data_IF_547585877930
#
_entry.id   IF_547585877930
#
_cell.length_a   1.000
_cell.length_b   1.000
_cell.length_c   1.000
_cell.angle_alpha   90.00
_cell.angle_beta   90.00
_cell.angle_gamma   90.00
#
_symmetry.space_group_name_H-M   'P 1'
#
loop_
_entity.id
_entity.type
_entity.pdbx_description
1 polymer ?
#
# COMPACT_ATOMS: atom_id res chain seq x y z
N UNK A 1 3.34 22.90 -20.39
CA UNK A 1 3.29 21.36 -19.92
C UNK A 1 1.85 20.60 -19.68
N UNK A 2 1.51 20.00 -20.00
CA UNK A 2 0.54 18.97 -19.05
C UNK A 2 1.02 17.91 -18.35
N UNK A 3 1.47 17.95 -16.91
CA UNK A 3 0.97 16.39 -16.43
C UNK A 3 0.37 15.83 -15.74
N UNK A 4 0.09 14.98 -15.91
CA UNK A 4 -1.26 14.25 -15.21
C UNK A 4 -0.95 12.32 -14.37
N UNK A 5 -0.57 13.10 -13.25
CA UNK A 5 -0.17 12.01 -12.43
C UNK A 5 -1.31 11.30 -11.39
N UNK A 6 -1.42 9.93 -11.28
CA UNK A 6 -2.71 9.47 -11.24
C UNK A 6 -1.89 7.96 -10.63
N UNK A 7 -2.90 7.52 -9.51
CA UNK A 7 -2.80 6.31 -8.58
C UNK A 7 -3.28 5.43 -9.69
N UNK A 8 -3.45 4.21 -9.19
CA UNK A 8 -4.24 3.42 -9.97
C UNK A 8 -5.76 3.38 -9.99
N UNK A 9 -6.07 3.15 -11.56
CA UNK A 9 -7.68 3.32 -12.32
C UNK A 9 -8.04 2.19 -12.35
N UNK A 10 -7.08 1.35 -12.27
CA UNK A 10 -7.48 -0.62 -12.38
C UNK A 10 -8.32 -0.54 -10.93
N UNK A 11 -9.63 -1.29 -11.05
CA UNK A 11 -10.24 -1.83 -9.78
C UNK A 11 -9.81 -3.10 -9.23
N UNK A 12 -9.75 -2.93 -8.16
CA UNK A 12 -8.94 -3.83 -7.19
C UNK A 12 -7.36 -3.80 -7.03
N UNK A 13 -6.88 -2.98 -7.69
CA UNK A 13 -5.37 -2.29 -7.34
C UNK A 13 -5.12 -0.72 -6.31
N UNK A 14 -4.07 -1.00 -5.51
CA UNK A 14 -4.02 -0.28 -4.67
C UNK A 14 -2.90 0.76 -5.57
N UNK A 15 -2.78 2.23 -4.97
CA UNK A 15 -2.52 3.15 -5.14
C UNK A 15 -1.02 3.26 -4.75
N UNK A 16 0.09 4.03 -5.45
CA UNK A 16 1.64 4.16 -4.74
C UNK A 16 1.38 5.67 -4.49
N UNK A 17 0.78 6.12 -3.14
CA UNK A 17 1.11 8.19 -3.06
C UNK A 17 2.25 8.42 -3.04
N UNK A 18 3.56 7.43 -2.33
CA UNK A 18 4.47 7.79 -2.32
C UNK A 18 5.65 7.97 -3.24
N UNK A 19 5.27 7.06 -4.42
CA UNK A 19 5.81 7.55 -5.96
C UNK A 19 5.65 8.62 -6.83
N UNK A 20 4.22 8.43 -6.43
CA UNK A 20 3.42 10.16 -6.67
C UNK A 20 3.78 11.22 -6.83
N UNK A 21 4.21 10.90 -5.02
CA UNK A 21 4.49 12.56 -4.74
C UNK A 21 6.34 12.52 -4.88
N UNK A 22 7.00 11.50 -5.07
CA UNK A 22 8.22 11.74 -5.10
C UNK A 22 8.60 12.39 -6.71
N UNK A 23 7.74 11.60 -8.22
CA UNK A 23 7.43 12.41 -8.94
C UNK A 23 6.63 13.84 -9.27
N UNK A 24 6.04 14.08 -8.43
CA UNK A 24 5.54 15.66 -8.11
C UNK A 24 7.01 16.00 -7.53
N UNK A 25 7.52 16.11 -6.77
CA UNK A 25 8.98 16.73 -5.90
C UNK A 25 10.26 16.91 -7.06
N UNK A 26 10.19 15.42 -7.70
CA UNK A 26 11.18 15.63 -8.86
C UNK A 26 10.80 16.56 -9.94
N UNK A 27 9.81 16.78 -10.92
CA UNK A 27 9.28 17.87 -11.33
C UNK A 27 9.36 18.79 -10.98
N UNK A 28 9.14 19.18 -9.44
CA UNK A 28 9.19 20.39 -8.82
C UNK A 28 10.93 21.39 -8.78
N UNK A 29 11.62 20.23 -8.53
CA UNK A 29 12.79 20.35 -8.59
C UNK A 29 13.48 20.70 -9.89
N UNK A 30 13.13 19.40 -11.16
CA UNK A 30 13.12 20.17 -12.21
C UNK A 30 13.07 21.24 -12.83
N UNK A 31 11.63 21.70 -12.22
CA UNK A 31 11.21 23.48 -12.91
C UNK A 31 11.96 24.05 -12.20
N UNK A 32 12.47 24.51 -10.89
CA UNK A 32 13.48 25.50 -9.59
C UNK A 32 14.60 25.39 -10.74
N UNK A 33 15.23 25.93 -11.50
CA UNK A 33 16.53 25.89 -11.77
C UNK A 33 16.87 27.49 -11.55
N UNK A 34 15.82 28.01 -11.03
CA UNK A 34 16.55 29.38 -10.30
C UNK A 34 16.05 29.53 -9.06
N UNK A 35 15.49 28.63 -8.47
CA UNK A 35 14.92 29.26 -6.93
C UNK A 35 13.88 29.78 -7.04
N UNK A 36 13.34 30.05 -7.79
CA UNK A 36 11.74 30.91 -7.93
C UNK A 36 11.02 30.01 -8.20
N UNK A 37 10.51 29.01 -7.94
CA UNK A 37 9.20 28.07 -8.76
C UNK A 37 8.51 28.34 -7.29
N UNK A 38 8.82 28.12 -5.89
CA UNK A 38 8.01 28.82 -5.03
C UNK A 38 6.47 29.33 -4.64
N UNK A 39 7.46 30.82 -5.62
CA UNK A 39 7.01 32.01 -5.79
C UNK A 39 5.84 31.75 -6.71
N UNK A 40 6.09 31.17 -7.77
CA UNK A 40 5.31 31.58 -9.04
C UNK A 40 4.61 29.78 -9.06
N UNK A 41 4.48 29.25 -7.92
CA UNK A 41 3.32 28.22 -7.54
C UNK A 41 2.18 28.39 -7.41
N UNK A 42 1.17 28.04 -7.78
CA UNK A 42 -0.22 27.87 -7.52
C UNK A 42 -1.08 26.83 -7.54
N UNK A 43 -1.65 26.55 -6.33
CA UNK A 43 -2.05 25.21 -6.10
C UNK A 43 -4.00 25.68 -5.49
N UNK A 44 -4.55 25.29 -6.01
CA UNK A 44 -6.33 25.52 -6.86
C UNK A 44 -7.22 24.03 -6.31
N UNK A 45 -7.92 24.49 -4.97
CA UNK A 45 -8.69 23.45 -5.14
C UNK A 45 -9.77 23.08 -6.05
N UNK A 46 -9.82 21.96 -6.26
CA UNK A 46 -10.73 21.08 -7.40
C UNK A 46 -11.98 21.75 -7.31
N UNK A 47 -12.30 21.68 -5.62
CA UNK A 47 -14.13 22.25 -5.74
C UNK A 47 -14.19 23.74 -6.22
N UNK A 48 -15.42 23.56 -7.14
CA UNK A 48 -15.50 24.82 -7.94
C UNK A 48 -14.97 25.61 -8.54
N UNK A 49 -13.77 24.60 -8.97
CA UNK A 49 -12.77 25.39 -9.87
C UNK A 49 -13.62 25.14 -11.39
N UNK A 50 -13.44 26.05 -12.51
CA UNK A 50 -13.70 26.05 -13.49
C UNK A 50 -12.58 26.40 -14.62
N UNK A 51 -13.04 26.22 -15.59
CA UNK A 51 -11.97 25.78 -16.46
C UNK A 51 -11.58 27.20 -16.96
N UNK A 52 -11.99 28.58 -17.15
CA UNK A 52 -11.77 30.14 -17.38
C UNK A 52 -10.29 30.10 -16.39
N UNK A 53 -10.91 29.76 -14.91
CA UNK A 53 -10.02 30.14 -13.51
C UNK A 53 -8.34 29.86 -14.25
N UNK A 54 -8.79 28.08 -14.25
CA UNK A 54 -7.69 27.36 -14.74
C UNK A 54 -6.82 28.36 -15.68
N UNK A 55 -7.42 28.34 -16.47
CA UNK A 55 -6.63 29.24 -17.87
C UNK A 55 -6.23 30.25 -17.62
N UNK A 56 -7.13 30.83 -16.65
CA UNK A 56 -6.44 32.43 -16.69
C UNK A 56 -4.91 32.14 -15.41
N UNK A 57 -4.96 31.37 -15.03
CA UNK A 57 -3.44 31.41 -14.04
C UNK A 57 -2.37 30.58 -14.95
N UNK A 58 -2.89 29.95 -15.86
CA UNK A 58 -1.69 29.05 -16.59
C UNK A 58 -1.25 30.18 -18.32
N UNK A 59 -2.10 31.35 -18.18
CA UNK A 59 -1.67 32.22 -18.99
C UNK A 59 -1.04 33.25 -18.23
N UNK A 60 -0.91 33.23 -16.90
CA UNK A 60 0.12 34.17 -16.35
C UNK A 60 1.33 34.00 -16.81
N UNK A 61 1.92 34.76 -16.86
CA UNK A 61 3.68 34.88 -16.45
C UNK A 61 4.42 34.65 -15.52
N UNK A 62 5.10 34.01 -15.46
CA UNK A 62 5.99 33.69 -14.40
C UNK A 62 7.18 35.04 -13.94
N UNK A 63 6.71 35.29 -12.93
CA UNK A 63 7.43 36.43 -12.03
C UNK A 63 8.86 36.44 -11.83
N UNK A 64 9.85 36.71 -12.04
CA UNK A 64 11.42 36.68 -12.12
C UNK A 64 11.61 35.00 -12.07
N UNK A 65 11.03 34.06 -13.08
CA UNK A 65 11.39 32.76 -13.06
C UNK A 65 11.27 31.96 -14.58
N UNK A 66 11.87 31.22 -14.54
CA UNK A 66 12.00 30.01 -16.02
C UNK A 66 10.63 29.69 -16.06
N UNK A 67 9.44 29.29 -15.14
CA UNK A 67 8.76 28.66 -14.77
C UNK A 67 7.58 28.77 -13.58
N UNK A 68 6.29 28.54 -14.58
CA UNK A 68 5.39 28.73 -13.46
C UNK A 68 4.54 27.67 -13.59
N UNK A 69 4.23 27.03 -12.42
CA UNK A 69 3.34 25.56 -12.19
C UNK A 69 2.34 26.24 -11.38
N UNK A 70 1.12 25.43 -12.07
CA UNK A 70 -0.34 25.46 -11.79
C UNK A 70 -0.53 24.01 -10.82
N UNK A 71 -1.11 23.69 -9.57
CA UNK A 71 -1.04 22.74 -9.52
C UNK A 71 -2.64 22.25 -8.68
N UNK A 72 -4.00 21.35 -9.18
CA UNK A 72 -4.97 21.27 -9.00
C UNK A 72 -5.14 19.55 -8.62
N UNK A 73 -5.09 19.20 -7.27
CA UNK A 73 -5.62 17.79 -6.87
C UNK A 73 -7.22 17.00 -6.71
N UNK A 74 -6.96 16.17 -7.09
CA UNK A 74 -8.27 15.70 -7.27
C UNK A 74 -9.66 16.05 -8.26
N UNK A 75 -9.09 16.85 -9.15
CA UNK A 75 -9.86 17.51 -10.02
C UNK A 75 -10.83 16.75 -10.74
N UNK A 76 -10.48 15.43 -11.57
CA UNK A 76 -11.15 14.15 -12.38
C UNK A 76 -11.88 14.01 -10.95
N UNK A 77 -11.47 13.69 -10.12
CA UNK A 77 -12.51 12.97 -8.83
C UNK A 77 -13.42 13.95 -8.28
N UNK A 78 -12.93 14.80 -8.31
CA UNK A 78 -14.61 15.95 -8.18
C UNK A 78 -15.35 16.09 -8.87
N UNK A 79 -15.15 15.73 -10.36
CA UNK A 79 -15.83 16.29 -11.59
C UNK A 79 -16.64 14.83 -12.11
N UNK A 80 -16.00 13.33 -11.58
CA UNK A 80 -16.90 12.34 -12.08
C UNK A 80 -16.81 12.25 -13.33
N UNK A 81 -17.85 11.41 -13.44
CA UNK A 81 -17.92 10.79 -15.05
C UNK A 81 -19.45 11.73 -15.40
N UNK A 82 -20.10 12.47 -15.01
CA UNK A 82 -20.91 13.82 -15.22
C UNK A 82 -21.01 13.74 -16.90
N UNK A 83 -22.04 13.54 -17.21
CA UNK A 83 -22.80 14.08 -18.74
C UNK A 83 -22.50 15.60 -18.44
N UNK A 84 -21.44 16.03 -19.44
CA UNK A 84 -21.38 17.63 -19.94
C UNK A 84 -20.27 18.60 -19.47
N UNK A 85 -19.87 17.34 -18.41
CA UNK A 85 -18.10 17.97 -17.93
C UNK A 85 -17.20 17.66 -19.01
N UNK A 86 -16.97 16.79 -19.98
CA UNK A 86 -16.19 16.99 -21.09
C UNK A 86 -16.68 18.59 -21.76
N UNK A 87 -17.90 19.10 -22.37
CA UNK A 87 -18.32 20.28 -22.55
C UNK A 87 -17.74 21.52 -22.19
N UNK A 88 -18.02 21.30 -20.39
CA UNK A 88 -17.78 22.41 -19.64
C UNK A 88 -15.77 22.80 -19.45
N UNK A 89 -15.46 21.66 -19.65
CA UNK A 89 -14.10 21.78 -19.45
C UNK A 89 -12.69 21.37 -20.90
N UNK A 90 -13.86 21.75 -22.53
CA UNK A 90 -13.31 21.66 -23.50
C UNK A 90 -12.42 22.76 -23.57
N UNK A 91 -12.59 23.91 -23.15
CA UNK A 91 -11.88 25.30 -23.41
C UNK A 91 -10.86 24.93 -22.59
N UNK A 92 -10.45 24.30 -21.95
CA UNK A 92 -9.20 23.69 -21.24
C UNK A 92 -8.29 22.80 -22.15
N UNK A 93 -8.81 22.10 -22.54
CA UNK A 93 -8.15 20.67 -23.64
C UNK A 93 -7.82 21.64 -24.64
N UNK A 94 -8.95 22.30 -25.30
CA UNK A 94 -8.20 23.34 -26.62
C UNK A 94 -6.90 24.50 -25.81
N UNK A 95 -7.00 24.76 -24.89
CA UNK A 95 -6.02 25.83 -24.72
C UNK A 95 -4.82 25.04 -24.40
N UNK A 96 -4.77 24.19 -23.75
CA UNK A 96 -3.28 23.20 -23.53
C UNK A 96 -2.40 22.78 -24.70
N UNK A 97 -2.52 22.67 -25.90
CA UNK A 97 -1.31 22.81 -27.04
C UNK A 97 -0.85 24.16 -27.39
N UNK A 98 -1.35 25.32 -26.95
CA UNK A 98 -1.03 26.32 -26.93
C UNK A 98 -0.75 27.28 -26.04
N UNK A 99 -0.44 26.50 -24.68
CA UNK A 99 -0.20 26.81 -23.27
C UNK A 99 1.32 27.46 -23.49
N UNK A 100 1.50 28.43 -22.81
CA UNK A 100 2.74 29.25 -22.58
C UNK A 100 3.82 27.92 -22.50
N UNK A 101 4.92 28.38 -23.00
CA UNK A 101 6.04 27.17 -22.51
C UNK A 101 6.51 27.00 -20.97
N UNK A 102 6.45 28.36 -20.61
CA UNK A 102 6.95 27.98 -19.41
C UNK A 102 6.04 28.05 -18.72
N UNK A 103 4.53 27.33 -18.74
CA UNK A 103 3.67 27.03 -17.65
C UNK A 103 3.42 25.78 -17.66
N UNK A 104 3.21 25.29 -16.01
CA UNK A 104 3.37 23.95 -16.18
C UNK A 104 2.21 23.87 -15.41
N UNK A 105 0.98 22.66 -15.92
CA UNK A 105 -0.27 22.06 -15.37
C UNK A 105 -0.08 20.72 -14.62
N UNK A 106 -0.25 20.53 -13.20
CA UNK A 106 -0.04 18.75 -12.82
C UNK A 106 -1.40 18.69 -12.15
N UNK A 107 -2.14 18.17 -12.95
CA UNK A 107 -2.67 17.51 -12.14
C UNK A 107 -2.82 16.09 -11.48
N UNK A 108 -3.33 16.18 -10.05
CA UNK A 108 -2.94 14.74 -8.95
C UNK A 108 -4.26 14.49 -8.84
N UNK A 109 -3.88 13.24 -9.17
CA UNK A 109 -5.35 12.35 -8.40
C UNK A 109 -5.14 11.13 -7.74
N UNK A 110 -5.40 11.25 -6.29
CA UNK A 110 -4.99 10.53 -5.32
C UNK A 110 -5.87 9.67 -5.62
N UNK A 111 -5.50 8.26 -4.81
CA UNK A 111 -6.37 7.28 -5.33
C UNK A 111 -7.64 7.36 -5.04
N UNK A 112 -8.51 7.29 -5.91
CA UNK A 112 -10.44 7.28 -5.76
C UNK A 112 -10.12 6.13 -5.00
N UNK A 113 -11.90 6.34 -4.29
CA UNK A 113 -12.26 5.08 -3.78
C UNK A 113 -13.03 4.22 -4.50
N UNK A 114 -12.91 2.77 -4.24
CA UNK A 114 -13.68 1.77 -5.11
C UNK A 114 -14.68 2.29 -6.28
N UNK A 115 -15.27 3.04 -5.43
CA UNK A 115 -16.36 3.15 -6.32
C UNK A 115 -16.07 4.53 -7.41
N UNK A 116 -15.37 5.34 -7.04
CA UNK A 116 -15.13 6.71 -7.93
C UNK A 116 -14.13 6.50 -9.32
N UNK A 117 -13.07 5.23 -8.89
CA UNK A 117 -12.43 4.73 -10.02
C UNK A 117 -13.11 3.98 -11.10
N UNK A 118 -13.73 3.37 -11.23
CA UNK A 118 -14.82 3.09 -11.89
C UNK A 118 -14.98 4.14 -13.09
N UNK A 119 -15.60 5.38 -12.38
CA UNK A 119 -16.31 6.79 -12.88
C UNK A 119 -15.06 7.66 -13.86
N UNK A 120 -13.95 7.47 -12.62
CA UNK A 120 -12.07 8.27 -13.26
C UNK A 120 -12.40 7.35 -14.46
N UNK A 121 -11.91 5.95 -14.75
CA UNK A 121 -11.35 5.12 -15.76
C UNK A 121 -12.46 5.33 -17.35
N UNK A 122 -13.50 6.01 -16.99
CA UNK A 122 -15.16 6.38 -17.89
C UNK A 122 -14.73 7.94 -18.49
N UNK A 123 -14.28 8.31 -17.88
CA UNK A 123 -14.49 10.01 -17.69
C UNK A 123 -13.93 10.49 -18.72
N UNK A 124 -14.77 10.89 -19.89
CA UNK A 124 -14.34 11.90 -21.22
C UNK A 124 -13.40 12.68 -21.18
N UNK A 125 -13.47 13.29 -20.36
CA UNK A 125 -12.09 14.48 -19.99
C UNK A 125 -11.16 13.87 -19.80
N UNK A 126 -10.55 12.91 -18.86
CA UNK A 126 -9.70 12.12 -18.47
C UNK A 126 -8.91 11.63 -19.86
N UNK A 127 -10.22 11.16 -20.79
CA UNK A 127 -9.28 10.46 -21.84
C UNK A 127 -9.22 11.48 -23.39
N UNK A 128 -9.27 12.93 -22.66
CA UNK A 128 -9.43 14.07 -23.76
C UNK A 128 -8.01 14.34 -23.43
N UNK A 129 -7.52 14.59 -21.97
CA UNK A 129 -6.26 15.01 -21.43
C UNK A 129 -5.41 14.13 -21.80
N UNK A 130 -5.95 12.88 -21.73
CA UNK A 130 -4.43 12.10 -22.00
C UNK A 130 -4.27 11.87 -23.56
N UNK A 131 -4.85 12.60 -24.71
CA UNK A 131 -4.86 12.55 -26.03
C UNK A 131 -3.77 13.96 -26.24
N UNK A 132 -3.67 14.93 -25.37
CA UNK A 132 -2.77 16.40 -25.30
C UNK A 132 -1.40 16.11 -26.09
N UNK A 133 -1.11 15.98 -27.07
CA UNK A 133 0.16 16.20 -27.50
C UNK A 133 1.17 16.48 -26.13
N UNK A 134 2.05 16.10 -26.04
CA UNK A 134 3.12 16.44 -25.17
C UNK A 134 2.76 16.14 -23.88
N UNK A 135 1.51 15.91 -23.33
CA UNK A 135 1.22 15.59 -21.71
C UNK A 135 1.98 14.26 -21.01
N UNK A 136 2.81 14.60 -20.33
CA UNK A 136 3.47 13.54 -19.12
C UNK A 136 2.21 13.34 -18.26
N UNK A 137 2.21 11.47 -18.62
CA UNK A 137 1.00 11.36 -18.38
C UNK A 137 1.79 9.68 -16.90
N UNK A 138 1.67 9.35 -15.71
CA UNK A 138 2.26 8.59 -15.55
C UNK A 138 1.12 8.38 -14.64
N UNK A 139 0.87 6.83 -14.06
CA UNK A 139 0.08 6.27 -13.64
C UNK A 139 1.15 4.91 -11.88
N UNK A 140 0.75 5.90 -10.65
CA UNK A 140 1.42 5.12 -9.77
C UNK A 140 0.09 3.95 -8.98
N UNK A 141 0.94 2.69 -9.42
CA UNK A 141 -0.23 1.55 -8.56
C UNK A 141 0.99 1.21 -8.02
N UNK A 142 0.45 0.89 -6.68
CA UNK A 142 1.04 0.06 -5.72
C UNK A 142 1.80 -1.00 -6.02
N UNK A 143 3.35 -1.09 -5.42
CA UNK A 143 4.37 -1.74 -5.95
C UNK A 143 3.71 -3.36 -5.39
N UNK A 144 3.84 -4.47 -5.96
CA UNK A 144 3.75 -5.94 -5.60
C UNK A 144 4.94 -6.48 -4.85
N UNK A 145 4.99 -7.09 -3.68
CA UNK A 145 5.58 -7.57 -2.97
C UNK A 145 5.92 -9.48 -3.76
N UNK A 146 5.08 -9.68 -4.40
CA UNK A 146 4.79 -10.64 -4.79
C UNK A 146 4.15 -10.74 -6.01
N UNK A 147 4.54 -10.82 -7.42
CA UNK A 147 4.02 -10.99 -8.91
C UNK A 147 4.97 -11.98 -9.61
N UNK A 148 3.96 -13.06 -10.13
CA UNK A 148 4.34 -14.16 -11.16
C UNK A 148 5.65 -13.61 -11.72
N UNK A 149 5.57 -12.70 -12.61
CA UNK A 149 6.22 -12.43 -13.41
C UNK A 149 7.37 -10.86 -13.21
N UNK A 150 6.89 -10.63 -12.02
CA UNK A 150 7.70 -8.89 -11.53
C UNK A 150 7.93 -9.71 -10.80
N UNK A 151 8.50 -10.99 -10.18
CA UNK A 151 9.03 -11.24 -8.36
C UNK A 151 8.70 -9.89 -7.73
N UNK A 152 9.52 -9.62 -6.63
CA UNK A 152 9.29 -8.56 -5.32
C UNK A 152 9.77 -7.27 -5.78
N UNK A 153 8.52 -6.43 -6.60
CA UNK A 153 8.83 -5.28 -6.78
C UNK A 153 9.44 -4.22 -5.46
N UNK A 154 8.70 -4.46 -5.04
CA UNK A 154 9.17 -3.65 -3.68
C UNK A 154 11.05 -3.74 -3.32
N UNK A 155 11.32 -5.05 -3.08
CA UNK A 155 12.66 -5.19 -2.74
C UNK A 155 13.64 -4.81 -4.24
N UNK A 156 13.19 -4.79 -5.00
CA UNK A 156 13.83 -4.00 -6.35
C UNK A 156 13.80 -2.55 -6.10
N UNK A 157 12.29 -1.76 -5.84
CA UNK A 157 12.51 -0.85 -5.46
C UNK A 157 13.41 -0.36 -4.35
N UNK A 158 13.40 -0.96 -3.20
CA UNK A 158 14.56 -0.52 -2.33
C UNK A 158 16.12 -0.92 -2.44
N UNK A 159 16.56 -1.56 -3.29
CA UNK A 159 17.49 -1.92 -3.97
C UNK A 159 18.42 -0.47 -4.69
N UNK A 160 17.18 -0.03 -5.39
CA UNK A 160 17.08 1.35 -6.55
C UNK A 160 17.42 2.29 -5.83
N UNK A 161 16.42 2.59 -4.97
CA UNK A 161 16.85 3.47 -3.93
C UNK A 161 17.77 3.89 -2.88
N UNK A 162 18.12 2.58 -2.71
CA UNK A 162 19.72 2.27 -1.90
C UNK A 162 20.71 3.14 -2.53
N UNK A 163 20.95 2.54 -3.73
CA UNK A 163 21.86 3.27 -4.95
C UNK A 163 21.56 4.18 -5.53
N UNK A 164 20.67 5.12 -5.42
CA UNK A 164 20.32 6.26 -5.30
C UNK A 164 20.89 7.16 -4.43
N UNK A 165 20.97 6.57 -3.21
CA UNK A 165 21.44 6.93 -1.76
C UNK A 165 23.23 6.64 -2.08
N UNK A 166 23.57 6.05 -2.84
CA UNK A 166 24.97 5.36 -2.39
C UNK A 166 25.37 4.89 -1.40
N UNK A 167 24.05 3.69 -1.06
CA UNK A 167 23.88 3.06 0.43
C UNK A 167 24.12 1.79 -0.45
N UNK A 168 24.92 0.72 -0.19
CA UNK A 168 25.00 -0.65 -0.70
C UNK A 168 23.97 -1.46 0.34
N UNK A 169 23.36 -2.20 -0.24
CA UNK A 169 22.58 -3.72 0.66
C UNK A 169 23.36 -4.96 -0.10
N UNK A 170 23.40 -5.94 1.00
CA UNK A 170 23.61 -7.39 0.99
C UNK A 170 21.86 -7.39 -0.33
N UNK A 171 21.68 -8.57 -1.18
CA UNK A 171 20.94 -8.88 -1.77
C UNK A 171 19.64 -9.51 -0.67
N UNK A 172 20.06 -10.05 0.01
CA UNK A 172 18.96 -11.26 0.99
C UNK A 172 18.55 -9.34 2.00
N UNK A 173 19.23 -8.61 2.15
CA UNK A 173 18.79 -8.05 3.17
C UNK A 173 17.73 -7.26 2.69
N UNK A 174 17.61 -6.99 1.32
CA UNK A 174 16.43 -5.62 0.62
C UNK A 174 15.60 -6.65 0.78
N UNK A 175 15.70 -7.94 0.58
CA UNK A 175 14.55 -8.97 0.24
C UNK A 175 13.87 -8.51 2.18
N UNK A 176 14.27 -9.26 2.71
CA UNK A 176 13.92 -9.07 4.23
C UNK A 176 13.50 -7.40 4.81
N UNK A 177 14.39 -6.66 4.44
CA UNK A 177 13.45 -5.07 4.28
C UNK A 177 12.22 -5.55 4.09
N UNK A 178 11.79 -5.38 2.93
CA UNK A 178 10.57 -5.39 1.87
C UNK A 178 9.80 -6.61 2.55
N UNK A 179 9.90 -7.48 3.32
CA UNK A 179 9.06 -8.25 4.02
C UNK A 179 8.52 -7.74 5.49
N UNK A 180 9.39 -7.11 6.27
CA UNK A 180 9.13 -6.12 7.21
C UNK A 180 8.14 -4.93 6.86
N UNK A 181 8.80 -3.82 5.96
CA UNK A 181 7.91 -2.93 5.89
C UNK A 181 6.78 -3.56 5.02
N UNK A 182 6.65 -4.52 3.97
CA UNK A 182 5.37 -4.48 3.42
C UNK A 182 5.17 -3.68 2.22
N UNK A 183 4.12 -3.20 1.92
CA UNK A 183 3.81 -2.43 0.57
C UNK A 183 3.83 -0.90 1.28
N UNK A 184 4.84 -0.37 2.19
CA UNK A 184 4.79 1.10 2.38
C UNK A 184 6.17 1.10 1.98
N UNK A 185 5.55 2.38 1.09
CA UNK A 185 7.18 2.69 0.52
C UNK A 185 7.30 4.16 1.25
N UNK A 186 6.55 4.79 2.39
CA UNK A 186 7.04 5.59 2.93
C UNK A 186 8.10 5.15 4.29
N UNK A 187 7.18 3.84 4.90
CA UNK A 187 8.10 3.33 5.28
C UNK A 187 9.78 2.73 5.20
N UNK A 188 9.21 2.19 4.13
CA UNK A 188 10.64 1.76 2.75
C UNK A 188 11.84 2.66 3.11
N UNK A 189 11.47 3.93 2.68
CA UNK A 189 11.68 5.24 2.61
C UNK A 189 12.63 5.51 3.64
N UNK A 190 12.21 5.70 4.55
CA UNK A 190 12.97 5.86 6.35
C UNK A 190 13.73 4.74 6.94
N UNK A 191 13.48 3.09 6.26
CA UNK A 191 14.61 2.40 6.86
C UNK A 191 15.69 2.68 6.24
N UNK A 192 15.23 2.91 4.47
CA UNK A 192 16.72 2.60 3.97
C UNK A 192 17.78 3.54 4.22
N UNK A 193 16.91 4.97 4.54
CA UNK A 193 17.94 6.05 5.09
C UNK A 193 18.45 6.24 6.11
N UNK A 194 17.77 5.24 7.49
CA UNK A 194 17.94 4.95 8.53
C UNK A 194 18.89 3.74 8.28
N UNK A 195 19.06 2.71 7.81
CA UNK A 195 19.66 1.62 7.94
C UNK A 195 21.19 1.80 6.84
N UNK A 196 21.26 2.97 6.27
CA UNK A 196 22.46 3.34 5.84
C UNK A 196 23.41 4.25 6.26
N UNK A 197 22.58 5.54 7.25
CA UNK A 197 23.36 5.70 8.39
C UNK A 197 24.20 4.97 9.29
N UNK A 198 23.34 3.90 9.93
CA UNK A 198 23.93 2.75 10.53
C UNK A 198 25.00 1.93 9.86
N UNK A 199 24.62 1.63 8.59
CA UNK A 199 26.01 0.80 8.40
C UNK A 199 27.30 1.84 7.35
N UNK A 200 27.24 3.23 7.84
CA UNK A 200 28.14 3.76 7.67
C UNK A 200 28.85 3.53 6.64
N UNK A 201 28.54 3.21 5.83
CA UNK A 201 29.68 2.96 4.31
C UNK A 201 30.06 1.41 4.29
N UNK A 202 29.37 1.01 5.21
CA UNK A 202 29.55 -0.34 4.59
C UNK A 202 28.09 -1.38 4.15
N UNK A 203 27.97 -2.22 3.51
CA UNK A 203 26.78 -3.16 3.15
C UNK A 203 25.77 -3.20 3.94
N UNK A 204 24.95 -2.62 4.16
CA UNK A 204 23.60 -3.53 5.02
C UNK A 204 23.32 -4.43 5.12
N UNK A 205 23.45 -5.72 6.41
CA UNK A 205 23.22 -6.81 6.31
C UNK A 205 21.65 -7.42 6.40
N UNK A 206 21.80 -8.39 6.72
CA UNK A 206 20.11 -9.76 6.96
C UNK A 206 19.80 -8.65 8.66
N UNK A 207 21.35 -8.98 9.45
CA UNK A 207 21.43 -8.90 10.50
C UNK A 207 21.18 -7.08 11.30
N UNK A 208 21.57 -6.18 10.55
CA UNK A 208 21.58 -4.95 10.70
C UNK A 208 19.55 -4.56 10.50
N UNK A 209 18.89 -4.74 9.30
CA UNK A 209 17.87 -5.20 9.13
C UNK A 209 16.87 -5.61 10.37
N UNK A 210 17.18 -6.77 10.87
CA UNK A 210 16.77 -7.35 11.81
C UNK A 210 16.68 -6.53 13.01
N UNK A 211 17.72 -5.95 13.29
CA UNK A 211 18.33 -5.33 14.19
C UNK A 211 16.68 -3.84 14.35
N UNK A 212 17.39 -3.28 13.71
CA UNK A 212 16.81 -1.77 13.69
C UNK A 212 15.31 -1.24 13.03
N UNK A 213 15.02 -2.99 11.72
CA UNK A 213 13.46 -2.57 11.40
C UNK A 213 12.66 -3.18 12.51
N UNK A 214 11.35 -2.61 13.15
CA UNK A 214 10.62 -3.40 13.23
C UNK A 214 10.18 -3.78 12.73
N UNK A 215 8.98 -5.06 12.58
CA UNK A 215 8.21 -5.70 12.00
C UNK A 215 6.95 -5.06 11.43
N UNK A 216 6.25 -4.88 10.46
CA UNK A 216 5.51 -4.42 10.05
C UNK A 216 3.97 -4.93 10.66
N UNK A 217 3.25 -4.03 10.73
CA UNK A 217 2.05 -4.49 11.79
C UNK A 217 1.19 -5.72 11.56
N UNK A 218 1.54 -5.75 10.32
CA UNK A 218 1.03 -7.06 9.22
C UNK A 218 1.85 -8.36 9.90
N UNK A 219 3.07 -7.97 9.68
CA UNK A 219 4.15 -9.14 10.11
C UNK A 219 4.13 -9.36 11.10
N UNK A 220 3.58 -9.03 12.16
CA UNK A 220 3.16 -8.99 13.71
C UNK A 220 2.14 -9.65 13.82
N UNK A 221 0.96 -9.42 13.19
CA UNK A 221 -0.27 -10.12 13.59
C UNK A 221 -0.02 -11.76 13.30
N UNK A 222 0.60 -11.70 11.73
CA UNK A 222 0.79 -13.03 11.11
C UNK A 222 1.46 -13.98 12.30
N UNK A 223 2.64 -13.77 12.89
CA UNK A 223 3.91 -14.20 14.17
C UNK A 223 2.26 -14.52 14.85
N UNK A 224 1.63 -13.41 15.43
CA UNK A 224 0.63 -14.04 16.67
C UNK A 224 -0.02 -15.12 16.37
N UNK A 225 -1.04 -15.11 15.30
CA UNK A 225 -1.70 -16.11 14.61
C UNK A 225 -0.91 -17.41 14.26
N UNK A 226 0.00 -17.44 13.56
CA UNK A 226 1.25 -18.08 13.73
C UNK A 226 1.64 -18.69 14.93
N UNK A 227 2.21 -18.64 16.34
CA UNK A 227 2.21 -19.03 17.19
C UNK A 227 1.04 -19.86 17.77
N UNK A 228 -0.51 -19.28 18.06
CA UNK A 228 -1.19 -19.10 18.28
C UNK A 228 -1.80 -20.50 17.59
N UNK A 229 -1.97 -20.64 16.47
CA UNK A 229 -2.29 -21.87 15.71
C UNK A 229 -1.22 -23.03 16.07
N UNK A 230 -0.17 -22.75 16.38
CA UNK A 230 1.16 -23.96 16.30
C UNK A 230 1.02 -23.76 18.30
N UNK A 231 0.19 -23.81 19.03
CA UNK A 231 0.00 -24.45 20.25
C UNK A 231 0.94 -23.15 20.80
N UNK A 232 1.95 -22.26 20.63
CA UNK A 232 2.22 -21.52 21.62
C UNK A 232 2.01 -20.22 22.27
N UNK A 233 0.84 -20.48 22.90
CA UNK A 233 0.27 -19.60 23.72
C UNK A 233 0.81 -18.37 24.05
N UNK A 234 1.97 -18.81 25.16
CA UNK A 234 2.47 -17.73 25.74
C UNK A 234 3.41 -16.69 24.61
N UNK A 235 3.97 -16.89 23.68
CA UNK A 235 4.36 -16.84 22.17
C UNK A 235 3.68 -15.84 22.08
N UNK A 236 2.20 -15.70 21.52
CA UNK A 236 1.25 -15.26 20.91
C UNK A 236 0.66 -14.50 22.06
N UNK A 237 0.28 -14.31 22.99
CA UNK A 237 -0.10 -13.57 24.03
C UNK A 237 1.36 -12.72 24.22
N UNK A 238 2.60 -12.88 24.14
CA UNK A 238 3.59 -11.87 23.78
C UNK A 238 3.18 -10.50 22.78
N UNK A 239 3.37 -11.45 21.51
CA UNK A 239 2.93 -10.49 20.85
C UNK A 239 1.65 -9.67 20.56
N UNK A 240 0.77 -10.57 21.31
CA UNK A 240 -0.73 -9.46 21.11
C UNK A 240 -0.21 -8.51 22.01
N UNK A 241 0.09 -8.77 23.28
CA UNK A 241 0.30 -7.45 24.20
C UNK A 241 1.72 -6.42 23.14
N UNK A 242 2.39 -6.75 22.49
CA UNK A 242 3.58 -5.59 22.15
C UNK A 242 2.56 -4.58 21.26
N UNK A 243 1.60 -5.67 20.61
CA UNK A 243 0.97 -4.67 19.63
C UNK A 243 -0.01 -4.20 20.05
N UNK A 244 -0.81 -4.13 21.59
CA UNK A 244 -1.51 -3.48 22.02
C UNK A 244 -0.83 -2.42 22.51
N UNK A 245 0.04 -2.23 22.95
CA UNK A 245 1.34 -1.60 24.04
C UNK A 245 1.54 -0.29 22.63
N UNK A 246 1.81 -0.88 21.47
CA UNK A 246 1.84 -0.16 20.35
C UNK A 246 1.18 0.81 19.66
N UNK A 247 -0.74 0.35 20.46
CA UNK A 247 -1.74 1.27 19.98
C UNK A 247 -2.43 1.02 19.21
N UNK A 248 -1.92 -0.29 18.81
CA UNK A 248 -3.26 -0.83 17.75
C UNK A 248 -4.38 -1.23 18.31
N UNK A 249 -5.52 -0.80 17.90
CA UNK A 249 -6.99 -0.67 17.99
C UNK A 249 -7.47 -1.88 18.29
N UNK A 250 -7.94 -3.14 19.41
CA UNK A 250 -8.50 -4.39 19.56
C UNK A 250 -9.22 -4.85 18.58
N UNK A 251 -10.50 -4.36 18.08
CA UNK A 251 -11.08 -4.45 17.01
C UNK A 251 -10.38 -4.72 15.61
N UNK A 252 -9.07 -3.51 15.06
CA UNK A 252 -8.50 -3.94 14.26
C UNK A 252 -7.60 -4.90 14.30
N UNK A 253 -7.55 -5.15 15.21
CA UNK A 253 -6.24 -6.80 15.16
C UNK A 253 -7.30 -7.86 15.02
N UNK A 254 -8.58 -7.95 15.98
CA UNK A 254 -9.46 -9.48 15.86
C UNK A 254 -9.87 -9.31 14.21
N UNK A 255 -10.17 -7.99 13.48
CA UNK A 255 -10.40 -8.10 11.99
C UNK A 255 -9.28 -8.99 11.02
N UNK A 256 -8.14 -8.65 11.35
CA UNK A 256 -6.70 -9.19 10.37
C UNK A 256 -6.60 -10.46 11.18
N UNK A 257 -7.24 -10.79 12.49
CA UNK A 257 -6.73 -12.64 12.82
C UNK A 257 -7.74 -13.32 12.02
N UNK A 258 -8.88 -12.76 12.33
CA UNK A 258 -10.04 -13.39 11.85
C UNK A 258 -10.17 -13.72 9.61
N UNK A 259 -9.04 -12.27 9.21
CA UNK A 259 -8.80 -12.56 7.97
C UNK A 259 -7.75 -13.69 7.52
N UNK A 260 -6.45 -13.74 8.33
CA UNK A 260 -5.72 -14.85 8.30
C UNK A 260 -6.50 -16.18 8.67
N UNK A 261 -7.29 -16.49 9.69
CA UNK A 261 -8.07 -17.71 9.84
C UNK A 261 -9.06 -18.26 8.69
N UNK A 262 -9.33 -17.07 7.83
CA UNK A 262 -10.24 -17.11 6.95
C UNK A 262 -9.26 -17.80 5.79
N UNK A 263 -7.79 -17.20 5.55
CA UNK A 263 -7.21 -17.91 4.37
C UNK A 263 -6.70 -19.73 4.82
N UNK A 264 -6.22 -19.86 6.50
CA UNK A 264 -6.45 -21.10 6.78
C UNK A 264 -7.66 -22.14 5.78
N UNK A 265 -9.09 -21.36 6.60
CA UNK A 265 -9.67 -22.08 6.32
C UNK A 265 -10.19 -22.72 4.75
N UNK A 266 -9.52 -21.35 3.83
CA UNK A 266 -9.68 -21.53 2.60
C UNK A 266 -8.46 -22.70 1.77
N UNK A 267 -7.38 -22.24 2.58
CA UNK A 267 -6.07 -23.67 2.39
C UNK A 267 -6.62 -24.97 2.59
N UNK A 268 -7.06 -25.54 3.73
CA UNK A 268 -7.21 -26.44 4.12
C UNK A 268 -8.48 -27.04 3.16
N UNK A 269 -9.22 -26.36 2.78
CA UNK A 269 -10.57 -27.06 1.27
C UNK A 269 -9.59 -26.94 0.16
N UNK A 270 -9.02 -26.16 -0.10
CA UNK A 270 -8.24 -26.77 -1.66
C UNK A 270 -6.84 -27.42 -1.41
N UNK A 271 -6.21 -27.83 0.03
CA UNK A 271 -5.43 -28.69 0.06
C UNK A 271 -6.73 -30.20 -0.04
N UNK A 272 -7.71 -30.17 0.65
CA UNK A 272 -8.66 -31.20 0.70
C UNK A 272 -9.32 -31.80 -0.80
N UNK A 273 -8.93 -31.03 -1.64
CA UNK A 273 -9.69 -30.96 -3.06
C UNK A 273 -8.70 -31.48 -3.93
N UNK A 274 -7.17 -31.67 -3.45
CA UNK A 274 -5.92 -31.84 -4.31
C UNK A 274 -5.28 -30.61 -4.87
N UNK A 275 -5.89 -29.07 -4.85
CA UNK A 275 -5.61 -28.33 -5.27
C UNK A 275 -4.20 -27.60 -5.56
N UNK A 276 -3.26 -27.87 -6.44
CA UNK A 276 -1.96 -27.21 -6.77
C UNK A 276 -1.76 -26.34 -5.71
N UNK A 277 -0.55 -26.03 -5.05
CA UNK A 277 -0.28 -24.74 -4.43
C UNK A 277 -0.29 -23.05 -4.90
N UNK A 278 -0.27 -23.13 -6.19
CA UNK A 278 -0.67 -21.97 -7.10
C UNK A 278 -2.28 -21.37 -6.56
N UNK A 279 -2.69 -22.69 -7.02
CA UNK A 279 -4.60 -21.89 -6.88
C UNK A 279 -5.02 -21.61 -5.40
N UNK A 280 -4.39 -22.40 -4.48
CA UNK A 280 -4.50 -21.92 -2.87
C UNK A 280 -3.66 -20.56 -2.76
N UNK A 281 -2.50 -20.30 -3.25
CA UNK A 281 -2.21 -18.93 -3.96
C UNK A 281 -3.17 -18.10 -4.39
N UNK A 282 -3.32 -18.00 -5.81
CA UNK A 282 -4.61 -17.36 -6.29
C UNK A 282 -6.08 -16.89 -5.14
N UNK A 283 -6.49 -18.33 -4.64
CA UNK A 283 -7.26 -18.07 -4.07
C UNK A 283 -7.27 -16.82 -2.02
N UNK A 284 -6.37 -17.08 -1.81
CA UNK A 284 -5.84 -16.72 -0.76
C UNK A 284 -5.55 -15.51 -0.58
N UNK A 285 -4.96 -14.82 -2.00
CA UNK A 285 -4.13 -13.85 -1.75
C UNK A 285 -2.76 -14.00 -1.71
N UNK A 286 -2.05 -14.88 -1.13
CA UNK A 286 -0.92 -15.30 -0.69
C UNK A 286 -0.21 -15.81 -2.11
N UNK A 287 0.52 -15.42 -2.71
CA UNK A 287 1.31 -15.50 -3.86
C UNK A 287 2.69 -16.12 -3.57
N UNK A 288 3.14 -15.65 -2.89
CA UNK A 288 4.71 -16.01 -2.51
C UNK A 288 5.01 -17.47 -2.39
N UNK A 289 6.00 -17.69 -2.34
CA UNK A 289 6.44 -19.23 -2.20
C UNK A 289 6.59 -19.04 -0.76
N UNK A 290 7.52 -18.42 0.28
CA UNK A 290 7.55 -18.63 1.74
C UNK A 290 6.10 -18.40 2.61
N UNK A 291 5.66 -17.28 2.22
CA UNK A 291 4.28 -17.23 2.89
C UNK A 291 3.26 -18.25 2.40
N UNK A 292 3.71 -18.39 1.46
CA UNK A 292 2.30 -20.03 1.08
C UNK A 292 2.66 -21.01 1.15
N UNK A 293 3.79 -21.27 1.05
CA UNK A 293 4.56 -22.86 1.65
C UNK A 293 4.22 -22.88 3.18
N UNK A 294 4.38 -21.85 3.61
CA UNK A 294 3.77 -21.75 5.11
C UNK A 294 2.41 -22.16 5.39
N UNK A 295 1.80 -21.24 4.96
CA UNK A 295 0.20 -21.20 5.03
C UNK A 295 -0.50 -22.48 4.55
N UNK A 296 0.06 -23.21 3.60
CA UNK A 296 0.04 -24.36 3.01
C UNK A 296 0.39 -25.37 4.27
N UNK A 297 1.57 -25.48 4.45
CA UNK A 297 1.72 -26.12 5.77
C UNK A 297 1.19 -26.44 7.06
N UNK A 298 0.70 -25.12 7.32
CA UNK A 298 -0.51 -24.51 8.81
C UNK A 298 -1.48 -25.20 8.29
N UNK A 299 -1.92 -25.12 7.22
CA UNK A 299 -3.38 -25.36 6.99
C UNK A 299 -3.50 -26.88 6.41
N UNK A 300 -2.68 -27.90 6.54
CA UNK A 300 -2.22 -29.21 6.59
C UNK A 300 -2.52 -29.34 7.88
N UNK A 301 -1.36 -29.22 8.47
CA UNK A 301 -1.61 -29.67 9.96
C UNK A 301 -2.50 -29.27 10.58
N UNK A 302 -3.07 -27.78 10.74
CA UNK A 302 -3.97 -27.48 11.61
C UNK A 302 -5.79 -28.49 10.81
N UNK A 303 -5.49 -28.26 10.17
CA UNK A 303 -6.81 -29.11 9.44
C UNK A 303 -8.15 -28.08 9.43
N UNK A 304 -8.70 -28.03 8.34
CA UNK A 304 -10.03 -27.18 7.99
C UNK A 304 -10.85 -27.34 9.25
N UNK A 305 -11.83 -28.31 9.77
CA UNK A 305 -12.31 -28.57 11.10
C UNK A 305 -11.88 -27.29 12.23
N UNK A 306 -10.45 -27.64 12.50
CA UNK A 306 -9.80 -26.41 13.60
C UNK A 306 -10.46 -25.07 13.09
N UNK A 307 -9.60 -25.40 11.88
CA UNK A 307 -9.65 -23.88 11.37
C UNK A 307 -10.75 -22.71 11.31
N UNK A 308 -12.25 -23.63 10.91
CA UNK A 308 -13.67 -23.14 10.63
C UNK A 308 -14.04 -22.99 12.31
N UNK A 309 -13.42 -23.63 13.09
CA UNK A 309 -14.34 -23.80 15.26
C UNK A 309 -12.78 -22.53 15.35
N UNK A 310 -11.85 -22.14 15.25
CA UNK A 310 -11.43 -20.66 15.45
C UNK A 310 -11.94 -20.01 14.53
N UNK A 311 -12.75 -19.63 13.29
CA UNK A 311 -13.68 -18.83 12.75
C UNK A 311 -14.99 -18.35 13.91
N UNK A 312 -15.43 -19.60 14.51
CA UNK A 312 -16.50 -19.60 15.52
C UNK A 312 -16.36 -19.15 16.53
N UNK A 313 -14.99 -19.17 17.19
CA UNK A 313 -14.27 -17.87 18.21
C UNK A 313 -14.08 -17.01 17.95
N UNK A 314 -13.95 -16.02 17.16
CA UNK A 314 -13.57 -15.38 16.49
C UNK A 314 -14.93 -14.35 16.31
N UNK A 315 -15.83 -15.14 16.22
CA UNK A 315 -17.26 -14.83 15.62
C UNK A 315 -18.51 -14.33 17.04
N UNK A 316 -18.02 -15.08 18.08
CA UNK A 316 -18.34 -15.23 19.66
C UNK A 316 -17.85 -14.36 20.57
N UNK A 317 -16.47 -13.90 20.11
CA UNK A 317 -15.34 -12.78 20.83
C UNK A 317 -16.41 -11.48 20.61
N UNK A 318 -16.11 -11.24 19.06
CA UNK A 318 -17.07 -10.14 18.64
C UNK A 318 -18.32 -10.08 19.31
N UNK A 319 -18.84 -11.20 19.12
CA UNK A 319 -20.44 -10.85 19.50
C UNK A 319 -20.37 -10.81 20.91
N UNK A 320 -19.46 -11.26 22.50
CA UNK A 320 -19.34 -11.20 23.38
C UNK A 320 -18.92 -9.50 23.42
N UNK A 321 -17.79 -8.98 22.87
CA UNK A 321 -17.75 -7.37 22.96
C UNK A 321 -18.69 -6.58 22.62
N UNK A 322 -19.55 -6.70 21.23
CA UNK A 322 -20.94 -5.93 20.97
C UNK A 322 -22.31 -5.68 22.17
N UNK A 323 -22.09 -7.27 22.65
CA UNK A 323 -23.00 -6.78 23.64
C UNK A 323 -22.81 -6.67 24.97
N UNK A 324 -21.63 -6.26 25.40
CA UNK A 324 -21.32 -5.40 26.57
C UNK A 324 -20.89 -6.54 27.50
N UNK A 325 -20.31 -8.23 27.31
CA UNK A 325 -20.23 -8.97 27.98
C UNK A 325 -18.92 -8.94 28.69
N UNK A 326 -18.06 -8.43 28.00
CA UNK A 326 -16.15 -8.39 27.57
C UNK A 326 -16.21 -7.66 27.41
N UNK A 327 -14.66 -6.84 27.90
CA UNK A 327 -13.43 -6.08 27.18
C UNK A 327 -12.99 -6.23 25.99
N UNK A 328 -12.63 -5.23 25.05
CA UNK A 328 -12.14 -5.49 23.92
C UNK A 328 -10.53 -6.83 24.15
N UNK A 329 -10.21 -5.75 24.78
CA UNK A 329 -8.57 -6.63 25.03
C UNK A 329 -8.56 -7.94 25.67
N UNK A 330 -9.29 -7.92 26.28
CA UNK A 330 -9.49 -9.58 27.63
C UNK A 330 -10.11 -10.87 26.46
N UNK A 331 -10.74 -10.29 25.46
CA UNK A 331 -11.88 -11.09 24.34
C UNK A 331 -10.43 -11.53 23.09
N UNK A 332 -9.44 -10.61 22.98
CA UNK A 332 -8.60 -11.00 22.56
C UNK A 332 -7.76 -11.75 23.29
N UNK A 333 -7.05 -11.70 23.98
CA UNK A 333 -6.55 -12.37 25.24
C UNK A 333 -6.84 -13.79 25.29
N UNK A 334 -8.26 -14.24 25.69
CA UNK A 334 -9.52 -15.08 25.34
C UNK A 334 -8.74 -16.20 23.83
N UNK A 335 -9.32 -15.17 22.90
CA UNK A 335 -9.25 -15.83 21.37
C UNK A 335 -7.95 -16.23 21.40
N UNK A 336 -6.81 -15.70 21.40
CA UNK A 336 -5.83 -16.46 20.89
C UNK A 336 -5.20 -17.70 22.38
N UNK A 337 -5.79 -17.90 23.41
CA UNK A 337 -5.84 -18.97 24.21
C UNK A 337 -6.49 -19.93 23.93
N UNK A 338 -7.85 -19.65 23.18
CA UNK A 338 -8.59 -21.04 22.73
C UNK A 338 -7.93 -21.30 21.07
N UNK A 339 -7.81 -20.42 20.36
CA UNK A 339 -7.01 -20.68 19.27
C UNK A 339 -5.90 -21.47 19.52
N UNK A 340 -4.74 -21.61 20.42
CA UNK A 340 -3.76 -22.22 20.79
C UNK A 340 -4.32 -23.76 21.10
N UNK A 341 -5.32 -23.79 21.95
CA UNK A 341 -5.65 -25.24 22.41
C UNK A 341 -6.20 -25.91 21.56
N UNK A 342 -6.86 -25.06 20.11
CA UNK A 342 -7.33 -26.24 18.99
C UNK A 342 -5.93 -26.71 18.28
N UNK A 343 -4.90 -26.10 18.46
CA UNK A 343 -3.13 -26.57 18.13
C UNK A 343 -3.31 -27.93 18.03
N UNK A 344 -3.08 -28.75 16.86
CA UNK A 344 -2.02 -30.16 16.92
C UNK A 344 -1.75 -30.84 18.28
N UNK A 345 -2.32 -31.34 18.94
CA UNK A 345 -1.06 -32.27 19.94
C UNK A 345 0.03 -32.86 19.57
N UNK A 346 0.88 -32.39 19.26
CA UNK A 346 2.51 -32.60 18.76
C UNK A 346 3.13 -31.32 18.20
N UNK A 347 2.64 -30.87 17.59
CA UNK A 347 3.36 -29.72 17.07
C UNK A 347 4.59 -29.37 18.01
N UNK A 348 4.35 -28.98 19.51
CA UNK A 348 5.07 -28.82 20.40
C UNK A 348 6.15 -29.55 21.09
N UNK A 349 6.39 -30.40 20.41
CA UNK A 349 7.40 -32.15 20.68
C UNK A 349 8.89 -31.91 19.88
N UNK A 350 8.31 -31.24 18.64
CA UNK A 350 9.90 -31.49 17.46
C UNK A 350 10.36 -30.58 17.43
N UNK A 351 11.29 -29.94 18.59
CA UNK A 351 12.07 -29.25 18.36
C UNK A 351 14.13 -29.35 19.43
#
# INVERSE_FOLDING_TARGET
>A
MLHLYTGSLVPREDSDAFRLHEAYEALRRELDSDGMLATNTTVLPARGLGADTLIQHLSTVPFLASARLVTVEGLLTTLGSRRGVLDQWQPLVDFLPVMPETSHLVLVEPAPDREDRLGLERSPLLRALRAVPGADIAEFRALRLFGRESGNEVARWITDRARSRGIAFERDATEVLSELVGADLWAAAGEVDKLGQYAAGRPVTVADVRLLTPASREADVFALVDAAVEGRAPAALRLLRQLLDHGEHPAGLQAMIARQLRNLVRAAELIAQGAPERAIGEATGVTHSFPLGKLVRQAGAFGGARAEQALREVEAGDYAVKSGRIEESLSLELLVCRLAELAPRGAAARR
#
